data_IF_559950023501
#
_entry.id   IF_559950023501
#
_cell.length_a   1.000
_cell.length_b   1.000
_cell.length_c   1.000
_cell.angle_alpha   90.00
_cell.angle_beta   90.00
_cell.angle_gamma   90.00
#
_symmetry.space_group_name_H-M   'P 1'
#
loop_
_entity.id
_entity.type
_entity.pdbx_description
1 polymer ?
#
# COMPACT_ATOMS: atom_id res chain seq x y z
N UNK A 1 -7.21 7.15 -31.28
CA UNK A 1 -7.41 7.43 -29.60
C UNK A 1 -7.82 6.71 -29.09
N UNK A 2 -7.54 6.49 -27.84
CA UNK A 2 -8.26 5.87 -26.58
C UNK A 2 -8.93 6.87 -25.70
N UNK A 3 -10.38 7.21 -25.44
CA UNK A 3 -10.90 8.27 -24.31
C UNK A 3 -11.47 8.16 -23.25
N UNK A 4 -11.26 8.46 -22.17
CA UNK A 4 -11.77 8.55 -20.64
C UNK A 4 -12.29 9.97 -20.38
N UNK A 5 -13.22 9.67 -19.58
CA UNK A 5 -13.85 10.65 -19.02
C UNK A 5 -14.81 10.38 -18.09
N UNK A 6 -14.75 11.27 -17.00
CA UNK A 6 -15.38 10.60 -15.65
C UNK A 6 -17.05 11.75 -16.08
N UNK A 7 -17.69 11.16 -15.76
CA UNK A 7 -19.14 11.95 -16.03
C UNK A 7 -20.11 11.78 -13.84
N UNK A 8 -19.96 12.58 -13.36
CA UNK A 8 -20.51 12.83 -12.15
C UNK A 8 -20.76 14.41 -11.51
N UNK A 9 -21.47 14.72 -10.84
CA UNK A 9 -22.04 15.84 -10.29
C UNK A 9 -21.00 15.89 -8.93
N UNK A 10 -19.58 16.60 -9.38
CA UNK A 10 -19.29 17.36 -8.02
C UNK A 10 -19.44 18.70 -7.58
N UNK A 11 -19.97 18.64 -6.15
CA UNK A 11 -20.17 20.47 -5.92
C UNK A 11 -18.74 20.90 -5.99
N UNK A 12 -19.58 22.16 -6.74
CA UNK A 12 -17.89 23.50 -6.84
C UNK A 12 -18.10 23.95 -5.58
N UNK A 13 -17.11 24.18 -5.06
CA UNK A 13 -16.88 24.50 -3.06
C UNK A 13 -16.23 26.19 -3.11
N UNK A 14 -16.50 27.03 -2.55
CA UNK A 14 -15.33 27.85 -2.28
C UNK A 14 -14.71 27.51 -1.39
N UNK A 15 -13.14 27.14 -1.57
CA UNK A 15 -12.18 27.26 -0.78
C UNK A 15 -11.64 28.22 -0.07
N UNK A 16 -11.27 29.37 -0.39
CA UNK A 16 -11.09 31.02 0.31
C UNK A 16 -11.07 31.13 1.23
N UNK A 17 -12.14 30.75 1.75
CA UNK A 17 -12.35 30.62 3.69
C UNK A 17 -11.72 29.84 4.19
N UNK A 18 -11.03 28.51 3.67
CA UNK A 18 -10.04 27.90 4.00
C UNK A 18 -11.10 26.18 4.63
N UNK A 19 -11.87 26.41 4.44
CA UNK A 19 -12.89 25.26 4.78
C UNK A 19 -12.79 24.30 3.73
N UNK A 20 -12.29 23.30 4.29
CA UNK A 20 -11.91 22.19 3.41
C UNK A 20 -13.06 21.09 3.54
N UNK A 21 -13.99 20.20 2.70
CA UNK A 21 -14.98 19.71 1.91
C UNK A 21 -15.15 18.05 3.08
N UNK A 22 -13.72 17.34 4.02
CA UNK A 22 -12.89 16.46 4.43
C UNK A 22 -13.38 16.30 5.33
N UNK A 23 -13.23 17.74 6.14
CA UNK A 23 -13.59 17.96 8.01
C UNK A 23 -15.51 18.33 8.06
N UNK A 24 -15.83 18.35 8.97
CA UNK A 24 -17.00 18.94 9.35
C UNK A 24 -16.88 20.21 9.16
N UNK A 25 -17.89 20.93 8.35
CA UNK A 25 -18.16 22.17 7.76
C UNK A 25 -19.53 22.83 8.60
N UNK A 26 -19.99 23.52 8.91
CA UNK A 26 -21.13 24.20 9.70
C UNK A 26 -21.72 24.54 9.06
N UNK A 27 -22.96 23.91 9.66
CA UNK A 27 -24.46 23.49 8.65
C UNK A 27 -25.03 24.90 8.68
N UNK A 28 -25.00 25.92 9.69
CA UNK A 28 -25.81 26.92 10.09
C UNK A 28 -25.05 28.12 9.31
N UNK A 29 -24.24 27.44 8.55
CA UNK A 29 -23.77 29.25 7.57
C UNK A 29 -23.51 28.67 6.29
N UNK A 30 -24.82 30.07 5.84
CA UNK A 30 -25.22 30.21 4.03
C UNK A 30 -23.98 30.05 3.41
N UNK A 31 -23.30 30.14 3.50
CA UNK A 31 -22.03 30.00 2.64
C UNK A 31 -21.16 29.00 2.97
N UNK A 32 -20.88 28.07 3.93
CA UNK A 32 -20.41 27.00 3.58
C UNK A 32 -21.50 25.42 2.76
N UNK A 33 -22.78 26.34 2.38
CA UNK A 33 -23.28 25.65 0.59
C UNK A 33 -22.63 25.49 -0.07
N UNK A 34 -22.81 24.38 -1.09
CA UNK A 34 -22.40 24.68 -2.47
C UNK A 34 -23.40 25.20 -3.50
N UNK A 35 -22.97 25.66 -4.44
CA UNK A 35 -24.06 26.49 -5.39
C UNK A 35 -24.26 26.36 -6.41
N UNK A 36 -23.42 25.53 -7.15
CA UNK A 36 -23.12 24.74 -8.08
C UNK A 36 -22.42 23.70 -8.28
N UNK A 37 -22.01 22.76 -9.63
CA UNK A 37 -21.62 21.28 -9.88
C UNK A 37 -20.34 21.86 -10.61
N UNK A 38 -19.12 21.08 -10.47
CA UNK A 38 -17.64 21.67 -11.03
C UNK A 38 -18.58 21.28 -12.88
N UNK A 39 -17.90 22.43 -13.67
CA UNK A 39 -17.98 22.26 -14.89
C UNK A 39 -17.23 20.92 -15.52
N UNK A 40 -18.06 20.08 -16.72
CA UNK A 40 -17.41 19.16 -17.34
C UNK A 40 -15.86 19.29 -17.48
N UNK A 41 -15.57 19.93 -17.65
CA UNK A 41 -13.75 20.42 -17.75
C UNK A 41 -12.83 20.25 -16.92
N UNK A 42 -13.20 20.65 -15.58
CA UNK A 42 -13.07 20.63 -14.62
C UNK A 42 -12.92 18.93 -13.77
N UNK A 43 -13.38 18.35 -14.94
CA UNK A 43 -13.74 16.31 -14.38
C UNK A 43 -12.88 15.53 -14.92
N UNK A 44 -12.30 14.56 -14.02
CA UNK A 44 -10.92 13.60 -14.73
C UNK A 44 -11.16 13.23 -15.93
N UNK A 45 -10.27 13.60 -17.26
CA UNK A 45 -10.55 13.56 -18.87
C UNK A 45 -9.18 13.16 -19.23
N UNK A 46 -8.81 12.42 -20.03
CA UNK A 46 -7.53 12.20 -21.10
C UNK A 46 -8.38 11.71 -22.38
N UNK A 47 -7.69 11.96 -23.54
CA UNK A 47 -7.47 11.51 -25.16
C UNK A 47 -6.25 11.16 -25.44
N UNK A 48 -6.11 10.14 -25.47
CA UNK A 48 -4.42 9.39 -25.81
C UNK A 48 -4.94 8.60 -27.17
N UNK A 49 -3.65 10.02 -27.89
CA UNK A 49 -3.73 9.07 -29.51
C UNK A 49 -2.68 8.31 -29.90
N UNK A 50 -1.69 8.75 -29.46
CA UNK A 50 -0.23 7.77 -29.40
C UNK A 50 0.56 6.71 -28.50
N UNK A 51 0.12 6.94 -27.52
CA UNK A 51 0.35 6.04 -26.05
C UNK A 51 -0.57 4.34 -25.91
N UNK A 52 -1.26 4.27 -26.67
CA UNK A 52 -1.83 3.05 -26.69
C UNK A 52 -2.81 3.18 -25.24
N UNK A 53 -2.73 3.66 -24.58
CA UNK A 53 -3.09 3.15 -23.73
C UNK A 53 -4.04 4.06 -22.08
N UNK A 54 -4.86 4.08 -21.37
CA UNK A 54 -5.15 4.87 -20.28
C UNK A 54 -5.48 4.03 -18.81
N UNK A 55 -4.81 4.21 -17.95
CA UNK A 55 -4.47 3.38 -16.47
C UNK A 55 -5.03 4.17 -15.82
N UNK A 56 -5.96 3.70 -14.67
CA UNK A 56 -6.50 3.82 -13.41
C UNK A 56 -6.61 3.25 -12.39
N UNK A 57 -5.93 3.37 -10.72
CA UNK A 57 -5.93 2.51 -9.86
C UNK A 57 -6.51 3.27 -8.72
N UNK A 58 -7.20 4.30 -8.56
CA UNK A 58 -7.86 4.95 -7.74
C UNK A 58 -6.94 5.84 -6.80
N UNK A 59 -5.69 6.30 -8.05
CA UNK A 59 -4.82 7.56 -8.16
C UNK A 59 -5.24 8.57 -8.17
N UNK A 60 -4.80 9.48 -7.58
CA UNK A 60 -5.07 11.23 -7.63
C UNK A 60 -5.09 11.59 -9.85
N UNK A 61 -5.92 11.75 -10.31
CA UNK A 61 -6.46 11.98 -11.45
C UNK A 61 -5.37 13.16 -12.07
N UNK A 62 -4.36 13.94 -11.26
CA UNK A 62 -4.01 15.59 -11.46
C UNK A 62 -2.43 15.71 -11.23
N UNK A 63 -2.54 14.88 -10.12
CA UNK A 63 -1.45 15.13 -9.52
C UNK A 63 -1.35 16.73 -8.50
N UNK A 64 -2.54 17.02 -8.47
CA UNK A 64 -2.75 17.98 -7.49
C UNK A 64 -2.22 18.11 -5.68
N UNK A 65 -2.33 16.52 -5.42
CA UNK A 65 -2.10 16.25 -3.96
C UNK A 65 -0.50 15.73 -3.99
N UNK A 66 0.54 15.77 -5.09
CA UNK A 66 1.43 15.35 -5.29
C UNK A 66 2.33 16.25 -3.98
N UNK A 67 2.49 17.45 -3.44
CA UNK A 67 2.95 17.95 -2.66
C UNK A 67 2.86 17.28 -1.46
N UNK A 68 1.55 16.57 -1.27
CA UNK A 68 1.21 16.26 -0.01
C UNK A 68 0.07 17.50 1.03
N UNK A 69 -0.07 18.44 -0.20
CA UNK A 69 -1.08 19.51 0.71
C UNK A 69 -2.49 19.69 -0.01
N UNK A 70 -3.74 19.08 0.20
CA UNK A 70 -4.28 18.87 -0.56
C UNK A 70 -5.48 20.72 -0.43
N UNK A 71 -5.00 21.44 0.61
CA UNK A 71 -5.49 22.79 1.16
C UNK A 71 -5.22 23.85 -0.14
N UNK A 72 -4.36 23.44 -0.94
CA UNK A 72 -3.65 24.42 -2.07
C UNK A 72 -4.29 24.22 -3.77
N UNK A 73 -5.07 23.25 -3.80
CA UNK A 73 -5.53 22.55 -4.99
C UNK A 73 -6.30 23.24 -5.68
N UNK A 74 -6.42 23.32 -7.12
CA UNK A 74 -6.60 24.64 -7.87
C UNK A 74 -8.73 24.39 -8.06
N UNK A 75 -8.99 23.47 -7.34
CA UNK A 75 -10.42 23.47 -6.77
C UNK A 75 -10.80 22.01 -6.19
N UNK A 76 -11.45 21.58 -5.30
CA UNK A 76 -11.89 20.48 -4.16
C UNK A 76 -12.80 19.03 -5.27
N UNK A 77 -11.48 18.21 -5.47
CA UNK A 77 -12.22 16.72 -6.13
C UNK A 77 -12.39 16.04 -4.80
N UNK A 78 -11.52 15.72 -4.41
CA UNK A 78 -11.64 14.84 -3.62
C UNK A 78 -9.97 14.75 -2.49
N UNK A 79 -9.33 14.19 -1.55
CA UNK A 79 -8.64 13.99 -0.66
C UNK A 79 -8.00 13.09 -0.21
N UNK A 80 -8.57 11.95 -0.80
CA UNK A 80 -8.40 10.84 -0.18
C UNK A 80 -8.07 9.76 -1.63
N UNK A 81 -6.58 9.33 -2.10
CA UNK A 81 -6.46 8.86 -2.87
C UNK A 81 -5.40 7.85 -2.80
N UNK A 82 -5.32 6.41 -3.13
CA UNK A 82 -4.55 5.34 -3.29
C UNK A 82 -3.04 5.81 -3.45
N UNK A 83 -2.08 5.04 -2.30
CA UNK A 83 -1.12 5.97 -2.51
C UNK A 83 0.13 5.74 -3.65
N UNK A 84 -0.07 5.01 -4.76
CA UNK A 84 0.13 5.02 -6.21
C UNK A 84 0.73 4.04 -6.64
N UNK A 85 1.20 3.23 -5.95
CA UNK A 85 2.05 1.59 -5.99
C UNK A 85 1.38 1.04 -7.28
N UNK A 86 0.10 0.40 -7.06
CA UNK A 86 -0.75 0.09 -7.75
C UNK A 86 -1.15 0.52 -9.29
N UNK A 87 -1.24 1.72 -8.97
CA UNK A 87 -1.03 3.10 -10.63
C UNK A 87 0.23 2.78 -11.30
N UNK A 88 1.71 3.06 -10.74
CA UNK A 88 2.76 2.61 -11.08
C UNK A 88 2.98 1.66 -11.56
N UNK A 89 2.66 0.44 -10.91
CA UNK A 89 2.80 -1.03 -11.38
C UNK A 89 1.66 -1.36 -12.49
N UNK A 90 0.61 -0.63 -12.69
CA UNK A 90 -0.55 -0.57 -14.02
C UNK A 90 0.32 0.08 -15.14
N UNK A 91 1.59 1.28 -14.69
CA UNK A 91 2.18 2.25 -15.53
C UNK A 91 3.19 1.29 -16.50
N UNK A 92 4.03 0.69 -15.66
CA UNK A 92 5.61 0.20 -16.18
C UNK A 92 4.67 -1.14 -16.73
N UNK A 93 4.06 -1.42 -16.62
CA UNK A 93 3.01 -3.03 -17.49
C UNK A 93 2.59 -2.38 -18.61
N UNK A 94 2.03 -1.86 -18.61
CA UNK A 94 1.66 -0.86 -19.76
C UNK A 94 2.34 -0.55 -20.87
N UNK A 95 3.57 0.13 -20.15
CA UNK A 95 4.40 0.91 -20.94
C UNK A 95 5.26 -0.03 -21.24
N UNK A 96 5.69 -1.76 -20.70
CA UNK A 96 6.12 -2.36 -21.39
C UNK A 96 5.46 -3.13 -22.31
N UNK A 97 4.41 -3.62 -22.34
CA UNK A 97 3.34 -4.45 -23.19
C UNK A 97 3.28 -3.76 -24.38
N UNK A 98 2.79 -2.54 -24.35
CA UNK A 98 2.27 -1.49 -25.42
C UNK A 98 3.90 -0.94 -26.63
N UNK A 99 4.98 -1.06 -25.24
CA UNK A 99 6.91 -0.96 -26.10
C UNK A 99 7.30 -2.01 -26.87
N UNK A 100 6.14 -3.80 -26.61
CA UNK A 100 6.48 -4.84 -26.95
C UNK A 100 5.98 -4.68 -28.38
N UNK A 101 4.42 -3.97 -28.26
CA UNK A 101 3.45 -4.04 -29.31
C UNK A 101 3.29 -5.32 -28.91
N UNK A 102 1.42 -5.31 -30.15
CA UNK A 102 0.63 -6.62 -30.13
C UNK A 102 0.18 -7.26 -28.89
N UNK A 103 -0.30 -6.17 -27.99
CA UNK A 103 -1.18 -6.26 -26.81
C UNK A 103 -2.28 -7.22 -26.87
N UNK A 104 -2.17 -8.47 -26.15
CA UNK A 104 -3.24 -9.27 -26.16
C UNK A 104 -4.12 -9.57 -25.62
N UNK A 105 -5.50 -10.33 -25.38
CA UNK A 105 -6.32 -10.63 -24.03
C UNK A 105 -5.52 -11.29 -23.09
N UNK A 106 -4.77 -11.98 -23.29
CA UNK A 106 -3.70 -13.00 -22.51
C UNK A 106 -3.36 -12.05 -21.84
N UNK A 107 -2.31 -10.99 -22.26
CA UNK A 107 -1.66 -10.01 -21.68
C UNK A 107 -2.44 -9.11 -20.36
N UNK A 108 -3.43 -8.88 -21.12
CA UNK A 108 -4.33 -8.10 -20.22
C UNK A 108 -4.99 -9.31 -19.20
N UNK A 109 -5.32 -10.59 -19.46
CA UNK A 109 -5.76 -11.54 -18.00
C UNK A 109 -4.27 -11.19 -16.69
N UNK A 110 -3.42 -11.14 -17.87
CA UNK A 110 -2.10 -11.80 -16.83
C UNK A 110 -2.05 -10.00 -16.03
N UNK A 111 -1.45 -9.26 -16.74
CA UNK A 111 -1.96 -7.93 -15.75
C UNK A 111 -2.95 -7.94 -14.85
N UNK A 112 -3.96 -8.23 -15.17
CA UNK A 112 -5.07 -8.41 -13.92
C UNK A 112 -5.04 -9.32 -12.73
N UNK A 113 -3.89 -10.22 -12.82
CA UNK A 113 -3.30 -11.60 -11.99
C UNK A 113 -2.20 -10.94 -11.77
N UNK A 114 -1.84 -9.98 -11.70
CA UNK A 114 -0.32 -9.04 -11.22
C UNK A 114 -0.18 -9.11 -9.81
N UNK A 115 0.56 -9.84 -8.97
CA UNK A 115 0.98 -10.10 -7.75
C UNK A 115 1.91 -9.55 -6.93
N UNK A 116 2.51 -8.94 -8.09
CA UNK A 116 4.15 -7.85 -7.72
C UNK A 116 4.00 -7.02 -6.89
N UNK A 117 4.53 -7.29 -5.46
CA UNK A 117 4.49 -5.90 -4.47
C UNK A 117 5.28 -5.13 -5.04
N UNK A 118 4.95 -3.79 -5.41
CA UNK A 118 5.94 -2.50 -5.58
C UNK A 118 6.24 -1.91 -4.56
N UNK A 119 5.91 -1.95 -3.34
CA UNK A 119 6.41 -1.73 -1.63
C UNK A 119 8.10 -2.77 -1.55
N UNK A 120 7.96 -3.73 -1.84
CA UNK A 120 9.12 -4.80 -2.00
C UNK A 120 10.43 -4.15 -2.50
N UNK A 121 10.11 -3.28 -3.86
CA UNK A 121 11.29 -3.38 -4.59
C UNK A 121 12.11 -1.98 -3.88
N UNK A 122 10.95 -1.03 -3.19
CA UNK A 122 11.71 -0.10 -1.98
C UNK A 122 11.71 -0.47 -0.85
N UNK A 123 11.58 -0.89 -0.50
CA UNK A 123 11.81 -1.59 1.21
C UNK A 123 12.76 -2.74 1.28
N UNK A 124 12.81 -3.80 0.86
CA UNK A 124 13.56 -5.21 0.66
C UNK A 124 14.87 -4.93 0.60
N UNK A 125 15.38 -3.72 0.11
CA UNK A 125 17.06 -3.99 0.04
C UNK A 125 17.40 -3.18 1.48
N UNK A 126 16.43 -2.37 2.30
CA UNK A 126 16.51 -1.46 3.26
C UNK A 126 16.94 -2.88 4.95
N UNK A 127 15.73 -3.62 4.79
CA UNK A 127 15.47 -5.03 5.19
C UNK A 127 16.57 -6.01 5.20
N UNK A 128 17.41 -5.97 4.28
CA UNK A 128 18.39 -7.07 3.52
C UNK A 128 19.80 -6.34 4.16
N UNK A 129 20.09 -5.12 3.85
CA UNK A 129 21.01 -4.10 4.86
C UNK A 129 20.92 -4.44 6.21
N UNK A 130 19.88 -4.20 6.69
CA UNK A 130 19.83 -3.73 8.58
C UNK A 130 20.03 -4.91 8.88
N UNK A 131 19.57 -6.67 8.10
CA UNK A 131 19.76 -8.15 8.87
C UNK A 131 21.23 -8.37 8.49
N UNK A 132 22.03 -7.67 7.82
CA UNK A 132 23.06 -8.39 7.14
C UNK A 132 24.20 -6.78 8.37
N UNK A 133 23.68 -5.96 8.66
CA UNK A 133 24.24 -5.25 9.89
C UNK A 133 24.14 -5.66 11.07
N UNK A 134 23.59 -7.02 11.71
CA UNK A 134 23.06 -7.51 12.81
C UNK A 134 24.94 -8.21 13.60
N UNK A 135 25.21 -7.65 14.59
CA UNK A 135 26.21 -8.01 15.01
C UNK A 135 27.97 -7.18 14.32
N UNK A 136 27.27 -6.10 13.89
CA UNK A 136 28.41 -5.12 13.13
C UNK A 136 27.68 -3.81 13.25
N UNK A 137 26.74 -3.68 13.61
CA UNK A 137 26.37 -2.53 14.00
C UNK A 137 25.65 -2.41 15.65
N UNK A 138 26.49 -1.36 16.55
CA UNK A 138 26.13 -1.17 17.89
C UNK A 138 24.66 -0.72 17.97
N UNK A 139 23.75 -0.61 17.28
CA UNK A 139 22.43 -0.23 17.60
C UNK A 139 21.80 -1.53 17.54
N UNK A 140 22.15 -2.40 16.97
CA UNK A 140 21.73 -3.75 16.68
C UNK A 140 22.70 -4.83 17.70
N UNK A 141 22.89 -4.54 18.49
CA UNK A 141 24.20 -5.36 18.94
C UNK A 141 22.57 -6.37 20.02
N UNK A 142 21.80 -6.10 20.46
CA UNK A 142 20.80 -7.01 20.89
C UNK A 142 20.32 -8.63 20.20
N UNK A 143 20.41 -8.14 18.84
CA UNK A 143 19.76 -9.12 17.96
C UNK A 143 20.62 -10.35 17.68
N UNK A 144 22.61 -9.77 18.23
CA UNK A 144 23.41 -10.61 17.70
C UNK A 144 23.29 -11.98 18.03
N UNK A 145 23.34 -13.17 17.11
CA UNK A 145 23.09 -14.37 17.43
C UNK A 145 22.21 -15.45 17.00
N UNK A 146 20.50 -14.04 17.25
CA UNK A 146 19.14 -14.34 16.17
C UNK A 146 19.13 -14.83 15.27
N UNK A 147 19.48 -16.53 15.41
CA UNK A 147 19.22 -16.93 13.80
C UNK A 147 18.00 -16.73 12.67
N UNK A 148 17.12 -16.68 13.54
CA UNK A 148 15.94 -16.62 13.14
C UNK A 148 15.62 -15.34 11.93
N UNK A 149 15.81 -14.24 12.22
CA UNK A 149 16.45 -12.79 11.89
C UNK A 149 17.26 -13.21 10.63
N UNK A 150 18.06 -14.07 10.53
CA UNK A 150 18.78 -14.16 9.42
C UNK A 150 18.20 -15.62 8.54
N UNK A 151 17.48 -16.53 8.82
CA UNK A 151 16.45 -16.91 7.79
C UNK A 151 15.36 -16.19 7.88
N UNK A 152 15.04 -15.74 8.25
CA UNK A 152 14.05 -15.31 7.39
C UNK A 152 14.34 -13.58 6.72
N UNK A 153 15.68 -13.18 6.44
CA UNK A 153 15.64 -12.43 5.35
C UNK A 153 16.50 -13.26 4.05
N UNK A 154 16.80 -14.63 4.65
CA UNK A 154 17.22 -15.31 3.49
C UNK A 154 16.07 -15.86 2.65
N UNK A 155 14.75 -15.69 3.51
CA UNK A 155 13.75 -16.49 3.02
C UNK A 155 13.13 -14.91 1.99
N UNK A 156 13.18 -14.44 2.31
CA UNK A 156 13.19 -12.56 1.78
C UNK A 156 14.34 -12.18 0.95
N UNK A 157 15.33 -12.59 0.60
CA UNK A 157 16.28 -12.35 -0.34
C UNK A 157 15.64 -13.38 -1.84
N UNK A 158 15.15 -14.64 -1.16
CA UNK A 158 15.07 -15.85 -2.40
C UNK A 158 13.63 -15.46 -2.71
N UNK A 159 13.16 -14.92 -2.51
CA UNK A 159 11.83 -14.32 -2.76
C UNK A 159 11.27 -13.92 -4.18
N UNK A 160 10.35 -13.98 -5.16
CA UNK A 160 10.33 -13.21 -5.91
C UNK A 160 9.60 -12.09 -6.13
N UNK A 161 9.35 -11.82 -4.84
CA UNK A 161 8.45 -10.14 -4.86
C UNK A 161 6.94 -10.31 -5.36
N UNK A 162 6.24 -11.72 -5.17
CA UNK A 162 4.62 -12.10 -5.92
C UNK A 162 4.41 -12.49 -4.58
N UNK A 163 3.29 -11.87 -4.59
CA UNK A 163 2.17 -12.13 -3.23
C UNK A 163 1.23 -13.56 -3.69
N UNK A 164 1.85 -14.59 -4.26
CA UNK A 164 1.32 -15.83 -4.48
C UNK A 164 0.47 -16.37 -3.13
N UNK A 165 -0.44 -17.01 -3.31
CA UNK A 165 -0.73 -17.62 -1.81
C UNK A 165 0.06 -18.75 -1.68
N UNK A 166 1.00 -19.34 -2.41
CA UNK A 166 1.63 -21.01 -2.19
C UNK A 166 3.22 -20.37 -1.55
N UNK A 167 3.66 -19.04 -0.93
CA UNK A 167 4.03 -18.22 -1.14
C UNK A 167 5.05 -18.14 0.27
N UNK A 168 6.02 -18.75 1.04
CA UNK A 168 6.24 -18.30 2.27
C UNK A 168 6.71 -17.08 2.30
N UNK A 169 7.19 -16.53 1.07
CA UNK A 169 8.37 -15.26 1.09
C UNK A 169 7.12 -14.30 1.32
N UNK A 170 5.57 -14.27 0.93
CA UNK A 170 4.66 -13.39 0.41
C UNK A 170 4.22 -13.31 2.27
N UNK A 171 4.02 -14.54 2.81
CA UNK A 171 3.91 -14.25 3.90
C UNK A 171 4.99 -13.45 5.37
N UNK A 172 5.97 -13.51 4.60
CA UNK A 172 7.24 -13.06 5.75
C UNK A 172 7.10 -11.72 5.52
N UNK A 173 7.03 -10.93 4.22
CA UNK A 173 6.95 -9.81 3.62
C UNK A 173 5.91 -9.26 4.42
N UNK A 174 4.66 -9.74 4.44
CA UNK A 174 3.42 -9.43 5.16
C UNK A 174 3.31 -8.68 6.98
N UNK A 175 3.69 -10.05 6.77
CA UNK A 175 4.29 -9.99 8.47
C UNK A 175 5.13 -8.95 8.76
N UNK A 176 6.46 -8.68 8.01
CA UNK A 176 7.46 -7.84 7.96
C UNK A 176 6.96 -6.20 7.60
N UNK A 177 5.94 -6.08 6.93
CA UNK A 177 5.39 -4.78 6.58
C UNK A 177 4.30 -4.45 7.66
N UNK A 178 3.92 -5.33 8.34
CA UNK A 178 2.55 -4.46 9.24
C UNK A 178 3.50 -4.63 10.83
N UNK A 179 4.32 -5.68 10.91
CA UNK A 179 5.40 -5.69 12.40
C UNK A 179 6.22 -3.61 12.33
N UNK A 180 6.44 -3.53 11.18
CA UNK A 180 7.55 -2.19 10.70
C UNK A 180 6.43 -1.41 11.28
N UNK A 181 5.48 -1.50 10.14
CA UNK A 181 4.82 -0.04 10.47
C UNK A 181 4.19 0.09 11.63
N UNK A 182 3.89 -0.98 12.90
CA UNK A 182 3.81 -1.41 14.38
C UNK A 182 4.72 -0.50 15.16
N UNK A 183 5.82 -1.05 14.56
CA UNK A 183 7.09 -0.27 15.29
C UNK A 183 7.59 1.50 15.25
N UNK A 184 7.29 0.93 14.01
CA UNK A 184 7.63 2.93 13.56
C UNK A 184 6.43 3.90 13.79
N UNK A 185 5.42 3.48 13.95
CA UNK A 185 4.52 4.76 14.21
C UNK A 185 3.55 4.68 15.42
N UNK A 186 3.15 3.22 16.01
CA UNK A 186 2.13 2.46 16.56
C UNK A 186 1.69 3.67 18.29
N UNK A 187 3.24 3.91 18.67
CA UNK A 187 3.40 4.99 19.64
C UNK A 187 2.73 6.52 20.01
N UNK A 188 3.05 7.31 18.81
CA UNK A 188 2.60 8.04 18.04
C UNK A 188 0.82 8.12 17.85
N UNK A 189 0.67 7.37 17.30
CA UNK A 189 -1.17 7.08 17.11
C UNK A 189 -2.10 6.40 18.09
N UNK A 190 -1.30 5.59 19.24
CA UNK A 190 -1.77 5.28 20.16
C UNK A 190 -2.86 4.07 19.75
N UNK A 191 -3.96 4.30 20.29
CA UNK A 191 -5.56 3.87 19.61
C UNK A 191 -6.12 4.23 18.38
N UNK A 192 -5.48 5.02 17.56
CA UNK A 192 -5.69 5.34 16.13
C UNK A 192 -5.33 4.47 15.30
N UNK A 193 -3.71 3.90 15.69
CA UNK A 193 -3.21 3.14 14.98
C UNK A 193 -4.14 1.95 14.25
N UNK A 194 -4.91 0.82 15.66
CA UNK A 194 -5.48 -0.12 15.48
C UNK A 194 -6.56 -0.13 14.61
N UNK A 195 -7.51 1.70 14.88
CA UNK A 195 -8.81 1.78 14.14
C UNK A 195 -8.24 1.99 12.95
N UNK A 196 -7.15 3.18 12.45
CA UNK A 196 -6.97 2.92 10.86
C UNK A 196 -6.05 2.22 10.61
N UNK A 197 -5.32 1.02 10.81
CA UNK A 197 -4.91 -0.28 10.08
C UNK A 197 -6.11 -1.34 9.98
N UNK A 198 -7.05 -1.23 10.47
CA UNK A 198 -8.35 -2.83 10.68
C UNK A 198 -9.24 -1.94 9.60
N UNK A 199 -9.33 -0.34 9.77
CA UNK A 199 -10.12 0.04 7.86
C UNK A 199 -9.60 0.01 6.86
N UNK A 200 -8.22 0.61 6.95
CA UNK A 200 -7.17 0.64 5.53
C UNK A 200 -6.08 0.75 5.78
N UNK A 201 -5.35 -0.48 5.62
CA UNK A 201 -4.01 -0.87 6.04
C UNK A 201 -2.89 -0.25 5.22
N UNK A 202 -3.28 0.57 3.21
CA UNK A 202 -2.58 0.53 3.09
C UNK A 202 -2.00 2.32 3.14
N UNK A 203 -3.22 2.55 4.13
CA UNK A 203 -2.99 4.24 4.48
C UNK A 203 -2.07 4.49 4.88
N UNK A 204 -2.11 3.70 6.25
CA UNK A 204 -1.39 3.75 7.19
C UNK A 204 0.19 2.98 7.18
N UNK A 205 0.48 1.71 6.41
CA UNK A 205 1.20 1.27 6.01
C UNK A 205 2.41 2.41 4.96
N UNK A 206 1.80 2.83 4.00
CA UNK A 206 2.62 4.21 3.29
C UNK A 206 3.32 5.11 3.99
N UNK A 207 2.87 5.96 5.26
CA UNK A 207 3.61 6.54 6.42
C UNK A 207 4.75 6.06 6.85
N UNK A 208 5.10 4.99 7.20
CA UNK A 208 6.34 4.37 7.66
C UNK A 208 6.75 3.85 6.56
N UNK A 209 6.28 3.60 5.53
CA UNK A 209 7.36 3.05 4.13
C UNK A 209 7.85 4.40 3.37
N UNK A 210 7.45 5.41 3.66
CA UNK A 210 8.34 6.42 3.25
C UNK A 210 9.12 6.92 4.01
N UNK A 211 8.95 6.66 5.41
CA UNK A 211 9.80 7.31 6.61
C UNK A 211 10.93 6.60 5.99
N UNK A 212 10.85 5.27 6.44
CA UNK A 212 12.16 4.46 6.25
C UNK A 212 13.08 4.68 5.05
N UNK A 213 12.50 5.31 3.71
CA UNK A 213 13.65 5.85 2.57
C UNK A 213 14.15 6.88 2.83
N UNK A 214 14.39 7.85 3.83
CA UNK A 214 14.39 9.00 3.76
C UNK A 214 14.35 10.10 3.12
N UNK A 215 13.43 10.07 2.32
CA UNK A 215 13.19 11.01 1.50
C UNK A 215 12.33 11.80 2.15
N UNK A 216 11.96 11.82 2.55
CA UNK A 216 11.56 13.09 3.79
C UNK A 216 11.83 13.32 5.01
N UNK A 217 11.65 14.56 5.71
CA UNK A 217 12.42 14.57 7.02
C UNK A 217 11.38 13.63 7.80
N UNK A 218 12.04 13.07 8.79
CA UNK A 218 11.31 11.81 9.68
C UNK A 218 11.71 12.43 11.53
N UNK A 219 12.11 14.00 11.05
CA UNK A 219 12.44 14.00 12.54
C UNK A 219 10.95 14.16 13.30
N UNK A 220 10.59 13.70 14.57
CA UNK A 220 9.70 13.58 15.66
C UNK A 220 8.74 12.08 15.00
N UNK A 221 9.19 11.15 13.89
CA UNK A 221 8.67 10.80 13.83
C UNK A 221 8.75 8.95 13.91
N UNK A 222 10.36 8.74 13.43
CA UNK A 222 10.67 7.77 13.66
C UNK A 222 11.56 8.16 15.18
N UNK A 223 11.45 7.39 16.20
CA UNK A 223 11.81 7.46 17.34
C UNK A 223 12.92 6.71 17.31
N UNK A 224 13.70 6.12 16.05
CA UNK A 224 14.89 5.39 16.45
C UNK A 224 15.44 5.35 14.94
N UNK A 225 16.68 4.38 14.78
CA UNK A 225 16.92 4.22 13.42
C UNK A 225 16.54 3.35 12.45
N UNK A 226 15.80 3.69 11.42
CA UNK A 226 15.10 2.76 10.43
C UNK A 226 15.62 1.03 10.66
N UNK A 227 17.50 0.81 10.51
CA UNK A 227 18.12 -0.25 10.46
C UNK A 227 17.42 -1.11 12.14
N UNK A 228 17.22 -0.37 13.17
CA UNK A 228 16.47 -1.38 13.85
C UNK A 228 14.94 -1.43 14.19
N UNK A 229 14.23 -0.75 13.45
CA UNK A 229 12.93 -0.88 12.86
C UNK A 229 12.53 -1.82 12.07
N UNK A 230 13.44 -2.41 11.07
CA UNK A 230 13.49 -3.11 9.99
C UNK A 230 13.81 -4.58 10.60
N UNK A 231 14.79 -4.37 11.72
CA UNK A 231 15.84 -5.78 12.45
C UNK A 231 14.24 -6.44 13.26
N UNK A 232 13.77 -5.32 14.22
CA UNK A 232 12.82 -5.78 15.34
C UNK A 232 11.85 -6.30 14.69
N UNK A 233 11.20 -5.49 13.18
CA UNK A 233 9.91 -6.16 12.77
C UNK A 233 10.46 -7.76 12.04
N UNK A 234 11.51 -7.61 11.86
CA UNK A 234 11.60 -9.23 11.51
C UNK A 234 11.64 -10.16 12.70
N UNK A 235 12.14 -9.97 14.29
CA UNK A 235 12.12 -10.77 15.23
C UNK A 235 10.94 -11.13 15.39
N UNK A 236 9.75 -9.96 15.58
CA UNK A 236 8.69 -9.91 15.86
C UNK A 236 7.86 -10.62 15.19
N UNK A 237 7.87 -10.99 13.82
CA UNK A 237 7.66 -11.80 12.77
C UNK A 237 8.29 -13.20 12.85
N UNK A 238 9.17 -13.12 13.17
CA UNK A 238 9.62 -14.37 13.68
C UNK A 238 9.39 -15.23 15.00
N UNK A 239 9.50 -14.13 16.05
CA UNK A 239 8.35 -14.78 16.99
C UNK A 239 6.88 -15.28 16.91
N UNK A 240 6.44 -14.59 15.95
CA UNK A 240 5.08 -15.22 15.50
C UNK A 240 4.82 -16.24 14.81
N UNK A 241 5.62 -16.05 14.20
CA UNK A 241 5.82 -17.58 12.95
C UNK A 241 6.25 -18.95 13.80
N UNK A 242 6.93 -18.74 15.06
CA UNK A 242 7.43 -19.79 15.41
C UNK A 242 6.24 -20.15 16.78
N UNK A 243 5.46 -18.93 17.05
CA UNK A 243 4.19 -19.10 18.08
C UNK A 243 3.05 -20.01 17.40
N UNK A 244 3.14 -19.75 16.10
CA UNK A 244 1.83 -20.02 14.74
C UNK A 244 2.12 -21.45 14.31
N UNK A 245 3.34 -21.63 13.76
CA UNK A 245 3.75 -22.97 13.25
C UNK A 245 4.95 -23.51 13.38
N UNK A 246 5.34 -22.99 14.58
CA UNK A 246 6.39 -24.02 15.22
C UNK A 246 8.00 -23.51 15.12
N UNK A 247 8.00 -22.88 14.30
CA UNK A 247 9.68 -22.75 13.98
C UNK A 247 9.82 -21.35 12.47
N UNK A 248 10.39 -20.88 12.33
CA UNK A 248 10.62 -20.01 11.07
C UNK A 248 10.68 -20.63 9.49
N UNK A 249 10.76 -21.82 9.81
CA UNK A 249 11.07 -23.10 8.57
C UNK A 249 9.86 -22.23 7.51
N UNK A 250 10.54 -21.42 5.96
CA UNK A 250 9.45 -21.53 5.45
C UNK A 250 8.83 -22.90 4.48
N UNK A 251 9.32 -24.20 5.01
CA UNK A 251 8.37 -25.45 4.21
C UNK A 251 6.82 -25.43 5.37
N UNK A 252 7.02 -24.68 6.74
CA UNK A 252 5.92 -25.11 7.23
C UNK A 252 4.69 -23.67 7.47
N UNK A 253 5.01 -22.67 6.27
CA UNK A 253 3.86 -22.19 6.45
C UNK A 253 3.53 -21.07 4.63
N UNK A 254 2.65 -20.52 3.90
CA UNK A 254 2.44 -20.39 3.42
C UNK A 254 1.49 -18.55 3.23
N UNK A 255 1.51 -18.20 2.57
CA UNK A 255 0.25 -17.04 2.29
C UNK A 255 -1.08 -17.54 2.33
N UNK A 256 -1.57 -18.45 2.16
CA UNK A 256 -3.04 -19.21 1.96
C UNK A 256 -3.26 -19.47 3.42
N UNK A 257 -2.20 -19.40 4.27
CA UNK A 257 -2.73 -19.73 5.69
C UNK A 257 -3.18 -18.31 6.37
N UNK A 258 -3.31 -17.14 5.96
CA UNK A 258 -3.46 -15.72 6.35
C UNK A 258 -4.01 -14.89 5.37
N UNK A 259 -4.23 -15.56 4.37
CA UNK A 259 -5.03 -14.41 2.75
C UNK A 259 -5.66 -15.38 2.43
N UNK A 260 -7.35 -14.58 2.08
CA UNK A 260 -8.28 -14.90 1.41
C UNK A 260 -9.53 -13.99 1.20
N UNK A 261 -10.23 -14.86 0.11
CA UNK A 261 -11.15 -13.82 0.38
C UNK A 261 -12.55 -14.95 1.00
N UNK A 262 -13.14 -13.91 1.90
CA UNK A 262 -14.68 -14.82 2.01
C UNK A 262 -15.84 -14.65 1.42
N UNK A 263 -16.32 -15.30 0.56
CA UNK A 263 -18.09 -14.97 0.10
C UNK A 263 -19.16 -15.30 0.43
N UNK A 264 -19.00 -13.89 1.56
CA UNK A 264 -19.97 -14.12 2.48
C UNK A 264 -21.86 -14.13 1.20
N UNK A 265 -22.71 -14.60 2.23
CA UNK A 265 -24.04 -14.57 2.01
C UNK A 265 -24.83 -14.04 2.69
N UNK A 266 -25.61 -12.96 2.64
CA UNK A 266 -26.31 -12.21 3.49
C UNK A 266 -27.66 -13.31 4.22
N UNK A 267 -27.91 -13.95 3.47
CA UNK A 267 -29.19 -15.12 4.04
C UNK A 267 -27.98 -16.27 4.81
N UNK A 268 -26.61 -16.34 4.79
CA UNK A 268 -26.11 -17.50 5.88
C UNK A 268 -26.28 -18.95 4.87
N UNK A 269 -25.93 -20.00 5.73
CA UNK A 269 -25.59 -21.31 5.46
C UNK A 269 -25.35 -22.19 4.47
N UNK A 270 -26.01 -22.51 3.83
CA UNK A 270 -25.85 -23.71 2.62
C UNK A 270 -25.45 -22.85 1.37
N UNK A 271 -25.75 -21.06 1.57
CA UNK A 271 -25.04 -20.62 0.36
C UNK A 271 -24.13 -19.50 0.57
N UNK A 272 -23.47 -19.72 2.19
CA UNK A 272 -22.31 -19.05 2.33
C UNK A 272 -21.00 -19.87 1.22
N UNK A 273 -20.37 -19.34 0.59
CA UNK A 273 -19.11 -19.63 -0.03
C UNK A 273 -17.58 -19.80 0.92
N UNK A 274 -17.82 -19.43 2.20
CA UNK A 274 -16.69 -19.92 2.98
C UNK A 274 -15.57 -18.98 2.13
N UNK A 275 -14.25 -19.24 3.11
CA UNK A 275 -12.94 -18.96 2.58
C UNK A 275 -12.41 -19.54 1.83
N UNK A 276 -11.88 -18.57 0.88
CA UNK A 276 -10.78 -18.84 -0.09
C UNK A 276 -9.43 -18.37 -0.31
N UNK A 277 -8.10 -19.32 -0.08
CA UNK A 277 -6.95 -18.72 -0.32
C UNK A 277 -6.73 -18.21 -1.66
N UNK A 278 -6.52 -16.46 -1.46
CA UNK A 278 -6.18 -15.79 -2.71
C UNK A 278 -5.03 -15.61 -3.18
N UNK A 279 -4.35 -14.87 -4.17
CA UNK A 279 -3.13 -14.25 -4.34
C UNK A 279 -3.74 -13.16 -4.19
N UNK A 280 -2.62 -11.66 -4.39
CA UNK A 280 -2.77 -10.40 -4.10
C UNK A 280 -2.05 -10.08 -2.41
N UNK A 281 -1.62 -8.78 -2.05
CA UNK A 281 -1.35 -8.48 -0.83
C UNK A 281 -1.83 -6.78 -1.20
N UNK A 282 -0.65 -6.33 -0.37
CA UNK A 282 -0.99 -4.92 0.17
C UNK A 282 -0.60 -3.98 -1.30
N UNK A 283 -1.40 -3.26 -1.90
CA UNK A 283 -1.44 -2.84 -2.86
C UNK A 283 -0.68 -3.20 -4.46
N UNK A 284 -0.90 -4.52 -4.10
CA UNK A 284 -1.02 -5.18 -6.18
C UNK A 284 -2.02 -4.59 -6.58
N UNK A 285 -2.18 -5.29 -7.76
CA UNK A 285 -2.97 -5.01 -9.03
C UNK A 285 -4.18 -5.64 -8.91
#
# INVERSE_FOLDING_TARGET
GISYRVNILVPDRDLSGGALPYLVIDGDDADSYWRSFLPPEKLPRSRVENRGWIGTANNDPWGFTFDGDVSNDPFYYGYFYAAGHRAKRLTDELERLTGEGNVTVADMQALQLDTHSPLADVLLPIVLDAAAQVGNDPDLAEYEGNADIQTLAAVLEAWDRNMDRSSAGALVWHLWLHNMAWEAISDDFAFLYTLVFAEEPPYILKIPALALTHAYSTDDLLQTSRERIAVEALATSAAWLVGRYGSVDPDGYSWADMHGTHFENPFGMDLDGGWVATNGGEDTL
#
